data_IF_079987549245
#
_entry.id   IF_079987549245
#
_cell.length_a   1.000
_cell.length_b   1.000
_cell.length_c   1.000
_cell.angle_alpha   90.00
_cell.angle_beta   90.00
_cell.angle_gamma   90.00
#
_symmetry.space_group_name_H-M   'P 1'
#
loop_
_entity.id
_entity.type
_entity.pdbx_description
1 polymer ?
#
# COMPACT_ATOMS: atom_id res chain seq x y z
N UNK A 1 -4.52 9.44 -11.97
CA UNK A 1 -6.04 9.16 -11.60
C UNK A 1 -6.00 7.56 -11.29
N UNK A 2 -5.39 7.02 -10.68
CA UNK A 2 -5.26 5.09 -10.43
C UNK A 2 -6.55 4.76 -9.14
N UNK A 3 -6.71 3.66 -8.90
CA UNK A 3 -7.36 3.13 -7.29
C UNK A 3 -6.24 3.07 -6.32
N UNK A 4 -6.74 3.29 -5.49
CA UNK A 4 -6.06 2.59 -4.27
C UNK A 4 -6.18 1.82 -3.87
N UNK A 5 -4.89 1.37 -3.56
CA UNK A 5 -4.59 -0.72 -3.50
C UNK A 5 -4.35 -0.25 -1.89
N UNK A 6 -5.11 -0.89 -0.95
CA UNK A 6 -5.01 -1.10 0.50
C UNK A 6 -4.67 -2.56 0.95
N UNK A 7 -3.48 -3.47 1.58
CA UNK A 7 -3.36 -4.68 2.17
C UNK A 7 -3.26 -4.37 3.89
N UNK A 8 -3.82 -5.09 4.16
CA UNK A 8 -3.39 -5.24 5.77
C UNK A 8 -2.96 -6.79 5.98
N UNK A 9 -1.82 -7.12 6.83
CA UNK A 9 -1.14 -7.74 6.90
C UNK A 9 -0.37 -7.85 7.94
N UNK A 10 0.02 -9.29 7.93
CA UNK A 10 1.66 -9.45 9.18
C UNK A 10 2.64 -9.06 8.99
N UNK A 11 3.20 -7.96 9.77
CA UNK A 11 4.47 -7.04 9.52
C UNK A 11 4.21 -5.94 8.27
N UNK A 12 3.34 -5.36 8.19
CA UNK A 12 2.95 -4.34 6.95
C UNK A 12 4.43 -3.81 6.20
N UNK A 13 5.59 -3.02 7.37
CA UNK A 13 6.22 -2.27 6.45
C UNK A 13 7.55 -3.59 5.83
N UNK A 14 7.57 -4.93 5.97
CA UNK A 14 8.28 -5.89 5.59
C UNK A 14 7.04 -6.40 4.27
N UNK A 15 6.20 -6.66 4.82
CA UNK A 15 5.10 -6.91 3.32
C UNK A 15 5.00 -5.73 2.59
N UNK A 16 5.22 -4.40 2.06
CA UNK A 16 5.01 -3.42 1.77
C UNK A 16 6.76 -3.24 1.29
N UNK A 17 7.55 -3.15 1.89
CA UNK A 17 9.39 -3.44 1.19
C UNK A 17 9.23 -5.06 -0.11
N UNK A 18 8.62 -6.15 0.18
CA UNK A 18 7.94 -7.17 -1.01
C UNK A 18 7.09 -6.55 -1.92
N UNK A 19 6.38 -6.00 -1.77
CA UNK A 19 5.38 -5.60 -2.44
C UNK A 19 5.97 -4.98 -3.53
N UNK A 20 6.75 -3.42 -3.65
CA UNK A 20 7.50 -2.73 -3.73
C UNK A 20 8.53 -3.55 -4.72
N UNK A 21 9.66 -4.01 -3.78
CA UNK A 21 10.83 -5.06 -4.73
C UNK A 21 10.14 -6.13 -5.78
N UNK A 22 8.74 -6.24 -5.35
CA UNK A 22 8.64 -7.74 -6.68
C UNK A 22 7.58 -6.95 -7.72
N UNK A 23 7.01 -6.29 -7.14
CA UNK A 23 5.85 -5.21 -8.10
C UNK A 23 6.78 -3.47 -8.79
N UNK A 24 7.45 -3.34 -8.63
CA UNK A 24 8.02 -2.24 -8.67
C UNK A 24 6.84 -0.94 -8.36
N UNK A 25 6.19 -1.18 -7.31
CA UNK A 25 5.40 0.13 -6.86
C UNK A 25 5.96 1.00 -5.75
N UNK A 26 4.95 2.30 -5.89
CA UNK A 26 5.61 2.98 -4.78
C UNK A 26 4.52 2.40 -3.51
N UNK A 27 5.07 2.19 -2.40
CA UNK A 27 4.32 2.02 -1.16
C UNK A 27 4.18 3.19 -0.52
N UNK A 28 3.38 3.14 0.92
CA UNK A 28 3.28 3.51 2.28
C UNK A 28 2.74 2.73 2.84
N UNK A 29 2.99 3.08 4.25
CA UNK A 29 2.63 2.18 5.39
C UNK A 29 1.98 3.16 5.90
N UNK A 30 0.29 2.92 6.44
CA UNK A 30 -0.02 3.92 6.82
C UNK A 30 -1.25 2.80 8.01
N UNK A 31 -1.55 3.57 9.16
CA UNK A 31 -2.19 2.87 10.25
C UNK A 31 -2.35 1.01 10.24
N UNK A 32 -0.60 0.83 10.21
CA UNK A 32 -0.65 -0.59 10.23
C UNK A 32 -1.18 -1.36 8.59
N UNK A 33 -1.25 -0.84 7.64
CA UNK A 33 -1.54 -1.06 6.76
C UNK A 33 -0.81 -0.61 5.17
N UNK A 34 -0.25 -1.78 4.03
CA UNK A 34 0.40 -1.20 3.30
C UNK A 34 -0.52 -0.29 1.91
N UNK A 35 -0.62 0.90 1.63
CA UNK A 35 -1.16 1.50 0.45
C UNK A 35 -0.26 1.71 -0.71
N UNK A 36 -0.75 2.22 -1.93
CA UNK A 36 -0.42 2.01 -3.42
C UNK A 36 -1.40 2.27 -4.49
N UNK A 37 -1.11 3.61 -5.27
CA UNK A 37 -1.51 3.69 -5.97
C UNK A 37 -1.44 2.31 -7.34
N UNK A 38 -2.40 2.12 -7.96
CA UNK A 38 -2.56 1.36 -9.29
C UNK A 38 -3.57 1.77 -10.26
N UNK A 39 -3.00 1.41 -11.45
CA UNK A 39 -3.67 2.05 -12.68
C UNK A 39 -4.92 1.62 -12.95
N UNK A 40 -5.28 0.03 -12.17
CA UNK A 40 -5.93 -0.92 -12.09
C UNK A 40 -5.72 -1.47 -11.34
N UNK A 41 -6.44 -1.50 -9.91
CA UNK A 41 -6.37 -1.89 -8.93
C UNK A 41 -7.04 -3.04 -8.56
N UNK A 42 -8.49 -3.08 -9.11
CA UNK A 42 -9.40 -4.16 -8.95
C UNK A 42 -8.75 -5.28 -9.89
N UNK A 43 -8.52 -5.56 -10.68
CA UNK A 43 -7.32 -6.18 -11.74
C UNK A 43 -5.75 -6.51 -10.77
N UNK A 44 -5.97 -6.07 -9.88
CA UNK A 44 -4.15 -6.21 -9.43
C UNK A 44 -4.50 -7.37 -8.04
N UNK A 45 -5.65 -7.31 -7.13
CA UNK A 45 -5.85 -7.65 -6.04
C UNK A 45 -5.71 -9.21 -6.42
N UNK A 46 -5.92 -10.14 -7.51
CA UNK A 46 -5.50 -11.22 -7.34
C UNK A 46 -4.36 -11.39 -7.48
N UNK A 47 -3.61 -11.05 -8.03
CA UNK A 47 -2.21 -10.81 -8.39
C UNK A 47 -1.29 -10.70 -6.97
N UNK A 48 -1.55 -9.94 -6.20
CA UNK A 48 -1.58 -9.91 -4.95
C UNK A 48 -1.31 -10.98 -3.96
N UNK A 49 -2.83 -11.49 -3.98
CA UNK A 49 -3.16 -12.24 -3.06
C UNK A 49 -2.27 -13.81 -3.24
N UNK A 50 -2.25 -13.91 -4.66
CA UNK A 50 -1.28 -14.99 -5.19
C UNK A 50 0.63 -14.75 -4.67
N UNK A 51 1.25 -13.84 -4.64
CA UNK A 51 2.20 -13.48 -4.31
C UNK A 51 2.47 -13.64 -2.85
N UNK A 52 1.76 -13.23 -1.55
CA UNK A 52 1.62 -13.18 -0.62
C UNK A 52 0.48 -13.70 0.10
N UNK A 53 0.08 -15.06 -0.22
CA UNK A 53 -1.11 -15.61 0.65
C UNK A 53 -0.83 -15.76 2.25
N UNK A 54 0.30 -16.47 2.63
CA UNK A 54 0.46 -16.04 4.07
C UNK A 54 0.46 -14.75 4.37
N UNK A 55 0.75 -14.20 4.17
CA UNK A 55 1.14 -12.71 4.90
C UNK A 55 -0.11 -11.60 4.94
N UNK A 56 -0.99 -11.51 3.35
CA UNK A 56 -2.07 -11.03 3.59
C UNK A 56 -2.95 -11.22 4.37
N UNK A 57 -3.80 -10.34 5.38
CA UNK A 57 -5.14 -10.70 5.82
C UNK A 57 -6.23 -10.11 5.02
N UNK A 58 -6.12 -9.02 4.68
CA UNK A 58 -7.38 -8.28 3.69
C UNK A 58 -6.19 -7.42 2.85
N UNK A 59 -7.50 -7.18 1.45
CA UNK A 59 -6.91 -5.92 0.64
C UNK A 59 -8.07 -5.79 -0.03
N UNK A 60 -7.84 -3.89 -0.15
CA UNK A 60 -9.05 -3.41 -0.66
C UNK A 60 -8.72 -2.83 -1.52
N UNK A 61 -9.47 -2.29 -2.97
CA UNK A 61 -9.23 -1.47 -3.46
C UNK A 61 -10.23 0.12 -3.45
N UNK A 62 -10.03 0.87 -4.52
CA UNK A 62 -11.06 1.94 -4.11
C UNK A 62 -10.50 3.50 -4.99
N UNK A 63 -11.47 4.22 -5.68
CA UNK A 63 -11.01 4.87 -5.88
C UNK A 63 -10.21 6.09 -5.08
N UNK A 64 -9.44 7.30 -5.01
CA UNK A 64 -8.57 7.88 -3.99
C UNK A 64 -9.40 8.87 -3.63
N UNK A 65 -9.50 9.02 -1.99
CA UNK A 65 -9.92 10.07 -1.29
C UNK A 65 -9.22 11.30 -1.24
N UNK A 66 -9.79 12.48 -0.76
CA UNK A 66 -9.34 13.53 -0.77
C UNK A 66 -7.80 13.71 0.40
N UNK A 67 -8.26 12.73 1.38
CA UNK A 67 -6.64 12.63 1.92
C UNK A 67 -5.41 11.96 1.27
N UNK A 68 -5.95 11.47 0.64
CA UNK A 68 -4.70 10.56 -0.68
C UNK A 68 -4.42 11.45 -1.95
N UNK A 69 -5.45 12.37 -2.00
CA UNK A 69 -5.17 13.49 -2.91
C UNK A 69 -3.81 14.53 -2.18
N UNK A 70 -4.39 14.71 -0.90
CA UNK A 70 -3.87 15.58 -0.52
C UNK A 70 -2.01 15.21 0.00
N UNK A 71 -1.83 14.12 0.22
CA UNK A 71 -0.44 13.34 0.39
C UNK A 71 0.00 13.25 -1.10
N UNK A 72 -0.86 13.52 -2.17
CA UNK A 72 -0.18 13.72 -3.39
C UNK A 72 0.27 15.33 -4.01
N UNK A 73 -0.29 16.48 -3.43
CA UNK A 73 -0.38 17.92 -3.46
C UNK A 73 0.99 18.24 -2.48
N UNK A 74 1.04 17.89 -1.67
CA UNK A 74 1.98 18.29 -0.66
C UNK A 74 3.09 17.97 -0.27
N UNK A 75 3.99 16.59 -1.03
CA UNK A 75 5.22 16.53 -1.81
C UNK A 75 5.97 15.92 -0.27
N UNK A 76 5.20 15.60 1.10
CA UNK A 76 6.34 15.56 1.40
C UNK A 76 6.75 13.99 2.26
N UNK A 77 7.85 14.25 1.50
CA UNK A 77 8.72 12.53 1.93
C UNK A 77 8.46 12.97 3.57
N UNK A 78 9.13 11.94 4.57
CA UNK A 78 8.80 11.90 6.03
C UNK A 78 7.40 11.46 6.54
N UNK A 79 7.50 10.56 6.46
CA UNK A 79 6.91 9.57 7.75
C UNK A 79 7.45 8.12 8.03
N UNK A 80 8.92 8.16 8.19
CA UNK A 80 9.58 6.94 8.73
C UNK A 80 8.51 7.33 10.28
N UNK A 81 8.12 6.24 10.49
CA UNK A 81 7.76 6.06 12.16
C UNK A 81 8.98 5.66 12.98
N UNK A 82 10.02 6.20 12.94
CA UNK A 82 10.52 5.98 14.47
C UNK A 82 9.46 6.09 15.58
N UNK A 83 9.04 4.88 15.79
CA UNK A 83 8.96 4.76 17.08
C UNK A 83 8.78 3.56 18.14
N UNK A 84 9.96 2.91 18.16
CA UNK A 84 10.86 2.32 19.25
C UNK A 84 11.44 3.02 20.12
N UNK A 85 11.06 3.33 21.17
CA UNK A 85 11.63 3.30 22.61
C UNK A 85 12.62 4.62 22.91
#
# INVERSE_FOLDING_TARGET
>A
GGDIVTVEGKEPAALGEAIAGRFGVKIQVIEGAVRFEHADGARFLPRLLEAFPDRIAAVACGKPTLEDVFIRLTGHRFWTAEERS
#
